data_IF_305037259836
#
_entry.id   IF_305037259836
#
_cell.length_a   1.000
_cell.length_b   1.000
_cell.length_c   1.000
_cell.angle_alpha   90.00
_cell.angle_beta   90.00
_cell.angle_gamma   90.00
#
_symmetry.space_group_name_H-M   'P 1'
#
loop_
_entity.id
_entity.type
_entity.pdbx_description
1 polymer ?
#
# COMPACT_ATOMS: atom_id res chain seq x y z
N UNK A 1 -6.37 8.64 -11.57
CA UNK A 1 -6.48 7.39 -10.61
C UNK A 1 -7.65 6.14 -11.09
N UNK A 2 -8.90 6.70 -10.83
CA UNK A 2 -9.87 5.73 -10.92
C UNK A 2 -9.33 4.60 -12.35
N UNK A 3 -8.94 5.70 -13.45
CA UNK A 3 -9.21 4.54 -14.80
C UNK A 3 -8.33 3.99 -14.84
N UNK A 4 -7.28 4.51 -14.35
CA UNK A 4 -5.67 3.29 -14.14
C UNK A 4 -6.10 2.41 -13.08
N UNK A 5 -6.77 2.12 -11.66
CA UNK A 5 -7.12 0.91 -10.93
C UNK A 5 -8.12 0.10 -11.50
N UNK A 6 -8.79 0.78 -12.69
CA UNK A 6 -9.75 -0.18 -13.36
C UNK A 6 -9.17 -0.90 -14.48
N UNK A 7 -8.02 -0.76 -15.30
CA UNK A 7 -7.59 -1.09 -15.82
C UNK A 7 -6.88 -2.17 -15.32
N UNK A 8 -5.79 -2.04 -14.71
CA UNK A 8 -5.06 -2.86 -13.45
C UNK A 8 -5.80 -3.86 -13.45
N UNK A 9 -6.74 -3.64 -12.61
CA UNK A 9 -7.86 -4.57 -11.82
C UNK A 9 -8.58 -5.48 -13.03
N UNK A 10 -9.09 -5.04 -14.35
CA UNK A 10 -9.44 -5.69 -15.24
C UNK A 10 -8.29 -6.91 -15.51
N UNK A 11 -7.24 -6.53 -15.71
CA UNK A 11 -5.86 -7.13 -16.39
C UNK A 11 -5.38 -8.47 -15.10
N UNK A 12 -5.96 -8.25 -13.50
CA UNK A 12 -5.84 -9.01 -13.03
C UNK A 12 -6.71 -10.21 -13.12
N UNK A 13 -7.98 -9.22 -13.12
CA UNK A 13 -9.08 -10.55 -13.18
C UNK A 13 -8.65 -11.64 -14.55
N UNK A 14 -8.13 -10.91 -15.51
CA UNK A 14 -7.94 -12.24 -16.69
C UNK A 14 -6.82 -12.70 -16.99
N UNK A 15 -5.45 -12.41 -16.42
CA UNK A 15 -4.67 -13.27 -15.72
C UNK A 15 -5.07 -14.46 -14.70
N UNK A 16 -5.92 -14.59 -14.53
CA UNK A 16 -6.63 -15.31 -12.96
C UNK A 16 -8.19 -16.15 -14.10
N UNK A 17 -7.95 -15.77 -15.41
CA UNK A 17 -8.74 -17.27 -16.09
C UNK A 17 -7.67 -17.48 -17.19
N UNK A 18 -7.31 -18.65 -17.03
CA UNK A 18 -6.32 -19.56 -18.03
C UNK A 18 -7.74 -20.42 -18.99
N UNK A 19 -8.45 -20.10 -19.57
CA UNK A 19 -9.18 -20.47 -20.51
C UNK A 19 -10.10 -19.65 -21.32
N UNK A 20 -10.15 -18.76 -22.07
CA UNK A 20 -11.03 -18.56 -23.07
C UNK A 20 -10.24 -18.76 -24.44
N UNK A 21 -10.61 -19.75 -24.96
CA UNK A 21 -9.98 -20.11 -26.40
C UNK A 21 -10.86 -19.16 -27.40
N UNK A 22 -10.27 -18.17 -28.16
CA UNK A 22 -10.62 -17.46 -29.45
C UNK A 22 -11.36 -18.39 -29.96
N UNK A 23 -12.65 -17.66 -30.27
CA UNK A 23 -13.72 -18.52 -31.29
C UNK A 23 -12.96 -18.14 -32.75
N UNK A 24 -13.03 -19.01 -33.39
CA UNK A 24 -12.44 -18.43 -34.97
C UNK A 24 -13.74 -18.47 -35.87
N UNK A 25 -14.05 -16.72 -36.31
CA UNK A 25 -15.22 -16.43 -36.83
C UNK A 25 -14.56 -16.98 -38.53
N UNK A 26 -15.47 -17.47 -39.16
CA UNK A 26 -15.06 -18.09 -41.06
C UNK A 26 -14.87 -17.35 -41.69
N UNK A 27 -14.56 -17.77 -43.04
CA UNK A 27 -13.68 -16.94 -43.93
C UNK A 27 -14.92 -16.58 -44.83
N UNK A 28 -14.38 -15.32 -45.05
CA UNK A 28 -15.00 -14.58 -46.63
C UNK A 28 -14.04 -15.19 -47.47
N UNK A 29 -14.26 -15.61 -49.01
CA UNK A 29 -13.22 -15.51 -50.24
C UNK A 29 -13.23 -14.16 -50.98
N UNK A 30 -12.12 -14.35 -51.88
CA UNK A 30 -11.74 -13.34 -52.87
C UNK A 30 -12.07 -12.31 -53.67
N UNK A 31 -11.45 -11.02 -53.64
CA UNK A 31 -10.79 -10.52 -54.96
C UNK A 31 -9.75 -9.97 -54.96
N UNK A 32 -8.73 -10.39 -56.27
CA UNK A 32 -7.34 -9.86 -56.23
C UNK A 32 -7.04 -8.29 -57.00
N UNK A 33 -7.35 -7.82 -57.24
CA UNK A 33 -6.62 -6.65 -58.42
C UNK A 33 -5.78 -5.54 -57.97
N UNK A 34 -4.51 -5.09 -58.13
CA UNK A 34 -4.06 -3.39 -58.63
C UNK A 34 -3.39 -3.24 -56.98
N UNK A 35 -2.13 -3.07 -57.72
CA UNK A 35 -1.00 -1.89 -57.11
C UNK A 35 -0.39 -1.68 -58.26
N UNK A 36 0.18 -0.62 -58.61
CA UNK A 36 1.10 0.37 -57.66
C UNK A 36 0.45 1.85 -56.94
N UNK A 37 0.48 2.90 -56.11
CA UNK A 37 1.94 3.20 -55.84
C UNK A 37 2.40 4.66 -55.08
N UNK A 38 3.32 4.17 -54.19
CA UNK A 38 4.13 5.19 -53.11
C UNK A 38 3.30 5.92 -52.23
N UNK A 39 4.37 6.46 -51.37
CA UNK A 39 3.61 6.61 -49.20
C UNK A 39 3.15 7.88 -48.88
N UNK A 40 2.40 8.14 -47.84
CA UNK A 40 3.31 9.09 -46.62
C UNK A 40 3.31 8.07 -45.73
N UNK A 41 4.58 7.92 -45.27
CA UNK A 41 4.76 9.24 -44.06
C UNK A 41 3.69 9.36 -42.81
N UNK A 42 3.78 8.49 -42.14
CA UNK A 42 3.33 8.99 -40.59
C UNK A 42 2.74 7.33 -39.72
N UNK A 43 3.31 7.30 -38.71
CA UNK A 43 3.22 6.12 -38.16
C UNK A 43 3.63 6.63 -36.43
N UNK A 44 3.24 7.14 -35.88
CA UNK A 44 3.89 7.52 -34.75
C UNK A 44 4.68 6.34 -33.77
N UNK A 45 5.45 6.45 -33.16
CA UNK A 45 6.43 5.24 -32.26
C UNK A 45 5.12 5.55 -31.53
N UNK A 46 4.27 4.16 -31.36
CA UNK A 46 3.28 4.02 -29.86
C UNK A 46 4.54 3.55 -29.27
N UNK A 47 5.31 3.96 -28.08
CA UNK A 47 5.99 3.00 -27.36
C UNK A 47 5.53 2.09 -26.38
N UNK A 48 6.23 0.86 -26.59
CA UNK A 48 6.18 -0.66 -26.27
C UNK A 48 5.68 -0.40 -25.07
N UNK A 49 4.19 -0.09 -24.31
CA UNK A 49 3.87 0.00 -22.96
C UNK A 49 4.39 -1.37 -22.49
N UNK A 50 5.53 -1.50 -21.57
CA UNK A 50 5.51 -2.85 -20.83
C UNK A 50 4.08 -3.21 -20.08
N UNK A 51 3.84 -3.65 -20.45
CA UNK A 51 2.29 -4.65 -19.72
C UNK A 51 2.56 -5.39 -18.90
N UNK A 52 3.45 -5.98 -18.16
CA UNK A 52 3.98 -6.81 -17.48
C UNK A 52 3.81 -5.85 -15.66
N UNK A 53 4.09 -4.62 -15.72
CA UNK A 53 4.03 -3.68 -14.28
C UNK A 53 2.63 -3.83 -13.53
N UNK A 54 2.73 -4.84 -12.40
CA UNK A 54 1.59 -4.84 -12.25
C UNK A 54 0.59 -3.81 -11.16
N UNK A 55 1.59 -2.52 -11.78
CA UNK A 55 0.71 -1.29 -11.17
C UNK A 55 1.99 -0.38 -10.34
N UNK A 56 2.81 0.32 -11.39
CA UNK A 56 3.91 1.14 -10.79
C UNK A 56 3.05 2.38 -9.57
N UNK A 57 3.57 2.45 -8.62
CA UNK A 57 3.18 3.40 -7.46
C UNK A 57 3.65 4.62 -8.26
N UNK A 58 2.97 5.71 -8.17
CA UNK A 58 3.24 7.03 -8.37
C UNK A 58 4.59 7.27 -7.43
N UNK A 59 4.50 6.45 -6.08
CA UNK A 59 5.57 6.60 -5.23
C UNK A 59 6.61 5.89 -5.75
N UNK A 60 6.97 5.23 -6.87
CA UNK A 60 7.93 4.02 -7.12
C UNK A 60 8.93 5.26 -7.70
N UNK A 61 8.99 6.69 -8.40
CA UNK A 61 9.65 7.17 -8.61
C UNK A 61 10.68 7.88 -7.83
N UNK A 62 11.99 7.68 -7.69
CA UNK A 62 12.98 8.73 -7.10
C UNK A 62 13.70 7.90 -6.05
N UNK A 63 13.00 6.59 -6.19
CA UNK A 63 13.67 5.70 -4.96
C UNK A 63 13.31 6.07 -3.19
N UNK A 64 12.38 6.84 -3.48
CA UNK A 64 11.05 7.55 -2.01
C UNK A 64 10.60 5.71 -1.53
N UNK A 65 10.18 4.98 -1.76
CA UNK A 65 10.27 3.65 -0.86
C UNK A 65 10.62 3.16 0.16
N UNK A 66 12.47 3.08 -0.64
CA UNK A 66 13.66 2.37 0.18
C UNK A 66 14.01 3.83 1.23
N UNK A 67 13.86 4.87 0.65
CA UNK A 67 14.35 6.23 1.31
C UNK A 67 13.49 6.35 3.15
N UNK A 68 12.15 5.77 2.44
CA UNK A 68 11.44 5.94 3.50
C UNK A 68 11.45 4.86 4.86
N UNK A 69 11.61 2.91 3.99
CA UNK A 69 11.72 2.29 4.81
C UNK A 69 13.12 2.29 5.28
N UNK A 70 13.99 2.87 4.95
CA UNK A 70 15.43 2.49 5.31
C UNK A 70 15.54 4.13 6.68
N UNK A 71 14.57 5.33 6.44
CA UNK A 71 14.61 5.98 7.57
C UNK A 71 14.01 5.04 8.73
N UNK A 72 12.92 4.69 8.78
CA UNK A 72 11.93 4.27 9.23
C UNK A 72 12.41 2.68 10.34
N UNK A 73 13.15 2.33 9.61
CA UNK A 73 14.39 1.06 10.00
C UNK A 73 15.57 1.92 11.14
N UNK A 74 15.97 2.73 10.62
CA UNK A 74 17.10 3.40 10.92
C UNK A 74 17.15 3.34 13.13
N UNK A 75 18.15 2.95 13.78
CA UNK A 75 17.62 2.69 14.58
C UNK A 75 17.79 3.88 15.60
N UNK A 76 18.28 4.93 15.08
CA UNK A 76 17.82 6.20 15.42
C UNK A 76 16.11 6.75 15.48
N UNK A 77 15.60 5.89 14.57
CA UNK A 77 14.56 6.45 15.12
C UNK A 77 13.64 5.94 15.99
N UNK A 78 12.93 6.33 16.84
CA UNK A 78 11.86 5.55 17.71
C UNK A 78 11.45 4.21 17.97
N UNK A 79 10.37 4.85 16.59
CA UNK A 79 9.92 3.29 16.33
C UNK A 79 10.65 2.35 15.90
N UNK A 80 11.70 2.10 15.55
CA UNK A 80 12.33 1.46 15.03
C UNK A 80 12.09 0.16 15.11
N UNK A 81 11.78 -0.93 13.89
CA UNK A 81 11.19 -2.45 14.36
C UNK A 81 12.69 -2.81 15.76
N UNK A 82 14.18 -2.22 15.44
CA UNK A 82 15.05 -2.67 16.56
C UNK A 82 14.84 -2.05 17.65
N UNK A 83 13.88 -1.60 17.72
CA UNK A 83 14.27 -0.19 19.26
C UNK A 83 12.85 -1.26 19.65
N UNK A 84 11.83 -1.11 19.27
CA UNK A 84 10.42 -1.63 19.61
C UNK A 84 10.08 -3.25 19.67
N UNK A 85 10.79 -3.91 18.98
CA UNK A 85 10.76 -5.52 19.55
C UNK A 85 11.98 -5.68 20.21
N UNK A 86 11.07 -6.31 21.71
CA UNK A 86 12.15 -6.73 22.28
C UNK A 86 12.82 -7.74 21.86
N UNK A 87 14.37 -7.46 22.29
CA UNK A 87 15.47 -8.02 22.06
C UNK A 87 15.16 -9.26 23.25
N UNK A 88 15.02 -10.66 22.33
CA UNK A 88 14.44 -12.20 23.62
C UNK A 88 15.81 -11.39 25.04
N UNK A 89 15.16 -11.97 26.41
CA UNK A 89 15.44 -11.79 27.01
C UNK A 89 17.88 -12.78 27.02
N UNK A 90 18.16 -11.76 26.35
CA UNK A 90 19.54 -12.18 26.62
C UNK A 90 19.68 -12.36 28.38
N UNK A 91 19.50 -12.87 28.88
CA UNK A 91 19.67 -13.82 30.14
C UNK A 91 21.09 -14.45 29.60
N UNK A 92 21.96 -13.81 30.40
CA UNK A 92 23.30 -14.44 30.26
C UNK A 92 23.34 -15.57 31.17
N UNK A 93 22.48 -16.51 30.62
CA UNK A 93 22.17 -17.99 31.11
C UNK A 93 22.98 -19.35 30.45
N UNK A 94 24.61 -19.06 30.60
CA UNK A 94 24.92 -20.53 30.44
C UNK A 94 24.71 -21.78 29.84
N UNK A 95 24.48 -21.94 28.95
CA UNK A 95 24.09 -23.60 28.49
C UNK A 95 23.76 -23.78 26.73
N UNK A 96 25.06 -24.61 27.05
CA UNK A 96 25.36 -25.61 25.28
C UNK A 96 23.86 -26.85 25.19
N UNK A 97 23.81 -26.48 24.30
CA UNK A 97 22.71 -27.24 23.66
C UNK A 97 22.22 -27.05 22.16
N UNK A 98 22.81 -28.37 21.37
CA UNK A 98 22.94 -28.07 19.78
C UNK A 98 21.55 -27.77 19.41
N UNK A 99 21.68 -27.59 17.99
CA UNK A 99 20.49 -26.50 17.60
C UNK A 99 19.00 -27.40 17.30
N UNK A 100 17.95 -26.75 17.09
CA UNK A 100 16.66 -27.41 16.23
C UNK A 100 16.77 -25.71 15.80
N UNK A 101 16.41 -25.40 14.13
CA UNK A 101 15.80 -24.09 13.58
C UNK A 101 14.02 -23.75 14.02
N UNK A 102 14.11 -22.91 15.24
CA UNK A 102 13.22 -22.69 15.49
C UNK A 102 12.00 -22.25 14.70
N UNK A 103 10.78 -22.87 13.82
CA UNK A 103 9.65 -21.88 12.93
C UNK A 103 9.44 -20.83 13.99
N UNK A 104 9.17 -19.20 13.28
CA UNK A 104 8.50 -18.08 13.81
C UNK A 104 7.23 -18.19 14.41
N UNK A 105 7.41 -18.38 15.80
CA UNK A 105 6.13 -18.40 16.51
C UNK A 105 5.35 -17.38 16.29
N UNK A 106 4.09 -17.18 16.13
CA UNK A 106 3.30 -16.02 15.97
C UNK A 106 3.31 -15.38 17.23
N UNK A 107 3.13 -13.92 16.99
CA UNK A 107 4.02 -13.10 18.00
C UNK A 107 2.82 -13.17 18.61
N UNK A 108 3.10 -12.99 20.08
CA UNK A 108 2.23 -12.71 21.12
C UNK A 108 1.24 -11.56 21.40
N UNK A 109 -0.33 -11.49 21.79
CA UNK A 109 -1.17 -10.85 22.00
C UNK A 109 -0.27 -9.39 22.93
N UNK A 110 0.39 -10.11 23.58
CA UNK A 110 1.11 -8.43 24.73
C UNK A 110 2.30 -7.81 23.78
N UNK A 111 3.25 -8.84 22.58
CA UNK A 111 4.15 -8.17 21.36
C UNK A 111 3.48 -7.24 20.51
N UNK A 112 2.20 -7.91 20.28
CA UNK A 112 1.57 -7.01 19.15
C UNK A 112 1.40 -5.38 19.64
N UNK A 113 0.17 -5.19 20.79
CA UNK A 113 0.25 -4.18 21.67
C UNK A 113 1.10 -3.32 21.79
N UNK A 114 2.58 -3.94 21.90
CA UNK A 114 4.01 -3.27 21.93
C UNK A 114 4.56 -2.23 20.30
N UNK A 115 3.99 -3.01 19.40
CA UNK A 115 4.53 -2.60 18.03
C UNK A 115 3.74 -1.25 17.89
N UNK A 116 4.56 -0.24 17.10
CA UNK A 116 4.15 0.98 16.72
C UNK A 116 2.33 0.43 15.34
N UNK A 117 1.72 1.45 15.68
CA UNK A 117 0.17 1.56 14.47
C UNK A 117 1.06 2.41 13.46
N UNK A 118 0.62 2.34 12.00
CA UNK A 118 1.23 2.53 10.65
C UNK A 118 -0.11 3.14 10.15
N UNK A 119 -0.73 4.44 9.91
CA UNK A 119 -1.26 4.39 9.27
C UNK A 119 -0.75 5.75 7.62
N UNK A 120 -1.42 4.65 6.16
CA UNK A 120 -1.31 5.14 5.27
C UNK A 120 -2.15 5.96 4.60
N UNK A 121 -1.79 7.19 4.17
CA UNK A 121 -2.76 8.15 3.69
C UNK A 121 -2.35 8.08 1.96
N UNK A 122 -3.21 7.82 1.15
CA UNK A 122 -3.61 7.90 -0.33
C UNK A 122 -2.51 6.33 -0.32
N UNK A 123 -3.04 5.03 0.56
CA UNK A 123 -2.37 3.60 0.25
C UNK A 123 -1.68 3.94 -1.28
N UNK A 124 -3.12 4.19 -2.04
CA UNK A 124 -3.34 3.31 -3.69
C UNK A 124 -2.97 2.00 -3.43
N UNK A 125 -2.21 0.96 -4.27
CA UNK A 125 -1.81 -0.34 -4.24
C UNK A 125 -1.53 -0.96 -3.21
N UNK A 126 -1.49 -0.15 -1.98
CA UNK A 126 -1.06 -1.05 -0.60
C UNK A 126 0.70 -1.62 -0.76
N UNK A 127 1.31 -0.98 -1.43
CA UNK A 127 2.92 -1.51 -1.39
C UNK A 127 3.37 -0.85 -0.77
N UNK A 128 3.65 0.50 0.10
CA UNK A 128 4.57 0.74 1.01
C UNK A 128 4.21 -0.12 2.71
N UNK A 129 3.01 -0.14 2.63
CA UNK A 129 2.66 -1.16 3.90
C UNK A 129 3.00 -2.26 3.66
N UNK A 130 3.23 -3.25 2.61
CA UNK A 130 3.58 -4.30 2.42
C UNK A 130 5.08 -4.03 2.10
N UNK A 131 5.71 -3.29 1.95
CA UNK A 131 7.15 -3.25 2.02
C UNK A 131 7.54 -3.22 3.54
N UNK A 132 6.93 -2.31 4.71
CA UNK A 132 7.23 -2.16 6.18
C UNK A 132 6.63 -3.28 6.54
N UNK A 133 5.48 -3.95 6.25
CA UNK A 133 5.65 -5.20 7.20
C UNK A 133 6.82 -6.58 6.86
N UNK A 134 6.90 -6.64 5.45
CA UNK A 134 8.01 -7.58 4.36
C UNK A 134 9.64 -7.38 4.75
N UNK A 135 9.69 -5.98 4.47
CA UNK A 135 10.94 -6.08 4.31
C UNK A 135 11.49 -4.82 5.55
N UNK A 136 10.73 -4.24 5.89
CA UNK A 136 11.02 -3.26 7.98
C UNK A 136 10.78 -4.42 8.49
N UNK A 137 10.09 -4.76 8.98
CA UNK A 137 9.65 -6.12 10.04
C UNK A 137 8.71 -5.73 11.13
N UNK A 138 8.30 -4.54 10.77
CA UNK A 138 7.01 -3.81 11.65
C UNK A 138 6.05 -4.91 11.74
N UNK A 139 5.26 -4.93 12.90
CA UNK A 139 4.65 -5.96 13.43
C UNK A 139 2.83 -5.44 14.27
N UNK A 140 3.08 -4.25 14.19
CA UNK A 140 2.21 -3.28 14.80
C UNK A 140 0.78 -3.10 13.60
N UNK A 141 -0.41 -3.24 14.23
CA UNK A 141 -1.38 -2.54 13.18
C UNK A 141 -0.87 -1.70 12.46
N UNK A 142 -1.48 -2.00 11.14
CA UNK A 142 -1.09 -1.68 9.27
C UNK A 142 -2.43 -0.86 9.05
N UNK A 143 -2.96 0.49 8.61
CA UNK A 143 -3.94 0.27 7.76
C UNK A 143 -3.68 1.66 6.75
N UNK A 144 -3.97 1.06 5.42
CA UNK A 144 -3.97 1.69 4.54
C UNK A 144 -5.28 2.34 3.74
N UNK A 145 -5.47 3.75 3.82
CA UNK A 145 -7.05 4.67 3.09
C UNK A 145 -6.59 5.60 2.09
N UNK A 146 -7.69 5.03 1.26
CA UNK A 146 -7.58 5.81 0.03
C UNK A 146 -9.65 6.07 -0.11
N UNK A 147 -9.24 7.23 -0.93
CA UNK A 147 -10.40 7.81 -1.25
C UNK A 147 -11.42 6.94 -2.20
N UNK A 148 -10.54 6.30 -3.30
CA UNK A 148 -10.76 5.37 -4.42
C UNK A 148 -11.31 3.69 -3.73
N UNK A 149 -12.86 3.41 -4.14
CA UNK A 149 -12.85 2.10 -4.02
C UNK A 149 -11.80 1.09 -4.31
N UNK A 150 -11.65 1.51 -5.52
CA UNK A 150 -11.02 0.70 -7.19
C UNK A 150 -9.68 0.35 -6.46
N UNK A 151 -9.27 1.27 -5.41
CA UNK A 151 -7.45 1.25 -4.97
C UNK A 151 -7.67 0.42 -3.95
N UNK A 152 -8.58 0.34 -3.09
CA UNK A 152 -8.50 -0.40 -1.78
C UNK A 152 -9.10 -1.94 -2.40
N UNK A 153 -9.83 -2.32 -3.68
CA UNK A 153 -10.13 -3.39 -4.13
C UNK A 153 -8.61 -4.02 -4.49
N UNK A 154 -8.42 -3.09 -5.83
CA UNK A 154 -6.76 -3.37 -5.84
C UNK A 154 -5.11 -4.27 -5.11
N UNK A 155 -5.57 -3.03 -3.69
CA UNK A 155 -4.75 -2.94 -2.52
C UNK A 155 -4.99 -4.72 -1.83
N UNK A 156 -6.20 -4.90 -1.91
CA UNK A 156 -7.23 -6.15 -1.20
C UNK A 156 -6.34 -7.20 -2.03
N UNK A 157 -6.64 -7.16 -3.80
CA UNK A 157 -6.50 -7.94 -4.24
C UNK A 157 -4.73 -8.35 -4.14
N UNK A 158 -4.01 -7.73 -4.59
CA UNK A 158 -2.47 -8.01 -4.48
C UNK A 158 -2.14 -8.34 -2.84
N UNK A 159 -2.07 -7.89 -2.07
CA UNK A 159 -2.24 -9.14 -0.60
C UNK A 159 -2.63 -10.56 -0.66
N UNK A 160 -3.75 -10.60 -1.47
CA UNK A 160 -4.64 -11.96 -1.29
C UNK A 160 -3.52 -12.92 -2.46
N UNK A 161 -3.43 -12.19 -3.68
CA UNK A 161 -2.96 -13.61 -4.87
C UNK A 161 -1.42 -13.27 -4.94
N UNK A 162 -0.68 -12.28 -4.57
CA UNK A 162 1.01 -12.44 -4.67
C UNK A 162 1.84 -12.20 -4.12
N UNK A 163 2.16 -12.73 -2.35
CA UNK A 163 2.26 -12.99 -1.25
C UNK A 163 3.71 -11.58 -1.73
N UNK A 164 3.92 -10.21 -1.83
CA UNK A 164 4.61 -8.92 -2.19
C UNK A 164 5.39 -9.35 -3.07
N UNK A 165 5.14 -10.48 -4.34
CA UNK A 165 5.73 -10.18 -5.56
C UNK A 165 5.73 -9.49 -6.80
N UNK A 166 3.88 -8.85 -6.12
CA UNK A 166 3.28 -7.91 -6.69
C UNK A 166 3.76 -6.74 -6.98
N UNK A 167 4.54 -6.11 -6.00
CA UNK A 167 5.28 -4.68 -5.24
C UNK A 167 6.92 -4.88 -6.11
N UNK A 168 7.43 -5.75 -6.59
CA UNK A 168 8.93 -5.40 -6.82
C UNK A 168 8.74 -5.39 -8.30
N UNK A 169 9.58 -4.09 -8.67
CA UNK A 169 9.51 -3.47 -9.65
C UNK A 169 10.62 -4.99 -10.48
N UNK A 170 10.76 -5.01 -11.64
CA UNK A 170 12.30 -6.04 -12.37
C UNK A 170 13.23 -5.21 -11.97
N UNK A 171 13.49 -3.76 -11.51
CA UNK A 171 15.07 -3.23 -11.18
C UNK A 171 15.40 -4.04 -9.94
N UNK A 172 14.95 -4.91 -8.87
CA UNK A 172 15.54 -5.71 -7.90
C UNK A 172 15.98 -6.62 -8.46
N UNK A 173 16.27 -7.40 -9.30
CA UNK A 173 17.01 -8.60 -9.71
C UNK A 173 17.99 -8.42 -10.03
N UNK A 174 19.20 -7.85 -9.72
CA UNK A 174 20.67 -7.67 -9.95
C UNK A 174 21.27 -7.75 -8.44
N UNK A 175 21.35 -8.08 -7.57
CA UNK A 175 22.10 -8.35 -6.58
C UNK A 175 21.05 -9.25 -5.69
N UNK A 176 21.99 -10.72 -6.00
CA UNK A 176 22.90 -11.14 -4.91
C UNK A 176 23.54 -12.67 -5.43
N UNK A 177 24.56 -12.69 -5.85
CA UNK A 177 25.47 -13.91 -6.07
C UNK A 177 25.43 -15.37 -6.38
N UNK A 178 25.75 -15.32 -7.55
CA UNK A 178 25.71 -17.16 -7.79
C UNK A 178 26.13 -17.85 -6.61
N UNK A 179 25.07 -18.58 -6.21
CA UNK A 179 25.70 -19.92 -6.24
C UNK A 179 25.10 -21.34 -6.62
N UNK A 180 24.78 -21.68 -7.67
CA UNK A 180 25.18 -23.09 -8.08
C UNK A 180 24.77 -23.96 -7.29
N UNK A 181 23.73 -24.60 -6.92
CA UNK A 181 23.53 -25.92 -5.89
C UNK A 181 22.36 -26.62 -6.01
N UNK A 182 21.79 -27.59 -6.65
CA UNK A 182 20.85 -27.98 -7.48
C UNK A 182 19.60 -28.81 -7.00
N UNK A 183 18.84 -28.70 -7.54
CA UNK A 183 17.40 -29.71 -7.42
C UNK A 183 16.72 -30.12 -5.96
N UNK A 184 15.90 -29.09 -6.25
CA UNK A 184 14.56 -29.39 -5.34
C UNK A 184 13.63 -28.92 -6.29
N UNK A 185 13.00 -30.09 -6.54
CA UNK A 185 11.38 -30.08 -7.34
C UNK A 185 10.84 -29.96 -6.45
N UNK A 186 9.85 -29.01 -6.16
CA UNK A 186 8.71 -28.55 -5.08
C UNK A 186 7.08 -29.56 -5.87
N UNK A 187 6.91 -30.67 -5.19
CA UNK A 187 6.16 -31.90 -5.01
C UNK A 187 4.63 -30.58 -4.86
N UNK A 188 3.97 -30.89 -6.17
CA UNK A 188 2.54 -30.77 -6.31
C UNK A 188 1.64 -31.76 -5.23
N UNK A 189 1.68 -31.38 -4.58
CA UNK A 189 0.32 -32.23 -3.59
C UNK A 189 -0.56 -32.31 -4.44
N UNK A 190 -1.49 -32.88 -5.10
CA UNK A 190 -2.59 -33.02 -5.94
C UNK A 190 -3.73 -33.02 -4.57
N UNK A 191 -4.51 -32.17 -4.38
CA UNK A 191 -5.50 -32.36 -3.54
C UNK A 191 -6.72 -32.41 -4.52
N UNK A 192 -7.55 -33.66 -4.17
CA UNK A 192 -8.89 -34.29 -5.18
C UNK A 192 -9.81 -33.05 -5.51
N UNK A 193 -10.42 -32.78 -6.41
CA UNK A 193 -11.29 -32.07 -6.66
C UNK A 193 -12.76 -32.49 -6.12
N UNK A 194 -13.25 -31.84 -5.97
CA UNK A 194 -14.65 -31.90 -5.35
C UNK A 194 -15.52 -31.49 -6.61
N UNK A 195 -16.34 -32.40 -6.94
CA UNK A 195 -17.28 -32.65 -8.45
C UNK A 195 -18.20 -31.44 -8.56
N UNK A 196 -18.38 -31.03 -9.59
CA UNK A 196 -19.06 -29.73 -9.97
C UNK A 196 -20.64 -29.98 -10.30
N UNK A 197 -21.30 -28.63 -10.16
CA UNK A 197 -22.50 -29.13 -10.28
C UNK A 197 -22.81 -28.55 -11.27
N UNK A 198 -24.17 -28.26 -11.60
CA UNK A 198 -24.15 -27.84 -13.79
C UNK A 198 -25.07 -26.63 -13.19
N UNK A 199 -24.96 -25.26 -14.63
CA UNK A 199 -24.51 -24.23 -14.38
C UNK A 199 -26.23 -23.74 -14.71
N UNK A 200 -26.04 -22.70 -13.96
CA UNK A 200 -27.86 -21.91 -13.69
C UNK A 200 -27.58 -21.24 -12.51
N UNK A 201 -28.00 -19.37 -12.79
CA UNK A 201 -28.30 -18.17 -12.56
C UNK A 201 -26.90 -17.40 -11.46
N UNK A 202 -26.69 -16.66 -11.84
CA UNK A 202 -26.01 -15.25 -11.44
C UNK A 202 -25.49 -15.19 -9.74
N UNK A 203 -24.57 -16.10 -9.30
CA UNK A 203 -24.77 -15.82 -7.51
C UNK A 203 -23.30 -15.49 -7.25
N UNK A 204 -23.41 -14.54 -6.77
CA UNK A 204 -21.91 -13.40 -5.85
C UNK A 204 -20.77 -14.31 -5.78
N UNK A 205 -19.51 -13.90 -6.39
CA UNK A 205 -17.80 -14.89 -5.51
C UNK A 205 -18.23 -15.06 -4.29
N UNK A 206 -17.50 -16.05 -3.93
CA UNK A 206 -17.80 -16.38 -2.28
C UNK A 206 -16.84 -15.72 -1.63
N UNK A 207 -17.49 -14.44 -0.44
CA UNK A 207 -16.89 -13.84 0.29
C UNK A 207 -16.31 -15.30 1.17
N UNK A 208 -14.74 -15.13 1.10
CA UNK A 208 -13.73 -15.85 1.82
C UNK A 208 -13.93 -15.55 3.34
N UNK A 209 -14.06 -16.21 4.27
CA UNK A 209 -13.99 -15.82 5.74
C UNK A 209 -12.35 -14.75 5.77
N UNK A 210 -13.03 -14.15 6.58
CA UNK A 210 -11.56 -13.43 7.51
C UNK A 210 -10.71 -14.24 8.08
N UNK A 211 -9.84 -14.63 7.96
CA UNK A 211 -8.87 -15.50 7.69
C UNK A 211 -7.53 -15.39 7.10
N UNK A 212 -6.80 -14.43 8.01
CA UNK A 212 -4.90 -14.55 7.84
C UNK A 212 -4.74 -14.42 6.69
N UNK A 213 -4.65 -13.46 5.62
CA UNK A 213 -3.85 -12.29 5.19
C UNK A 213 -2.99 -11.11 5.55
N UNK A 214 -1.92 -10.82 6.22
CA UNK A 214 -1.06 -10.31 6.32
C UNK A 214 -1.62 -9.18 7.16
N UNK A 215 -2.02 -9.18 8.21
CA UNK A 215 -2.24 -8.06 9.16
C UNK A 215 -2.35 -6.82 8.44
N UNK A 216 -2.47 -6.20 7.47
CA UNK A 216 -2.66 -5.00 6.89
C UNK A 216 -4.44 -4.58 6.53
N UNK A 217 -4.66 -4.06 7.22
CA UNK A 217 -5.97 -3.19 6.55
C UNK A 217 -6.15 -2.29 5.56
N UNK A 218 -6.95 -2.41 4.74
CA UNK A 218 -7.22 -1.25 3.67
C UNK A 218 -8.84 -0.78 3.87
N UNK A 219 -9.01 0.92 3.91
CA UNK A 219 -10.46 1.10 3.69
C UNK A 219 -10.73 2.05 3.37
N UNK A 220 -11.82 2.08 2.12
CA UNK A 220 -12.15 3.58 1.39
C UNK A 220 -12.88 4.18 2.36
N UNK A 221 -11.80 5.61 2.42
CA UNK A 221 -11.97 6.61 3.15
C UNK A 221 -11.71 8.02 3.26
N UNK A 222 -12.19 8.86 2.50
CA UNK A 222 -12.15 10.76 2.43
C UNK A 222 -11.71 11.16 2.88
N UNK A 223 -10.18 11.47 3.16
CA UNK A 223 -9.37 12.48 4.63
C UNK A 223 -10.18 13.57 4.67
N UNK A 224 -10.73 14.07 3.17
CA UNK A 224 -11.36 15.65 3.10
C UNK A 224 -12.38 16.06 3.83
N UNK A 225 -13.18 15.31 3.84
CA UNK A 225 -14.67 15.17 3.53
C UNK A 225 -14.97 14.38 4.98
N UNK A 226 -14.16 13.28 5.46
CA UNK A 226 -14.43 12.51 6.45
C UNK A 226 -14.29 12.54 8.10
N UNK A 227 -13.76 14.24 8.22
CA UNK A 227 -13.49 15.13 9.67
C UNK A 227 -14.03 14.83 10.48
N UNK A 228 -15.28 14.62 10.54
CA UNK A 228 -16.24 14.37 11.70
C UNK A 228 -15.88 12.84 12.38
N UNK A 229 -15.47 12.44 11.91
CA UNK A 229 -14.58 11.07 12.70
C UNK A 229 -13.96 11.26 13.86
N UNK A 230 -13.37 12.42 13.34
CA UNK A 230 -11.83 12.70 14.65
C UNK A 230 -11.64 13.70 15.46
N UNK A 231 -13.61 14.14 16.25
CA UNK A 231 -13.71 14.82 16.70
C UNK A 231 -13.63 14.03 18.48
N UNK A 232 -13.41 14.76 19.61
CA UNK A 232 -13.48 14.13 21.08
C UNK A 232 -14.44 13.17 20.64
N UNK A 233 -14.34 12.08 21.44
CA UNK A 233 -14.87 10.39 20.94
C UNK A 233 -15.99 10.49 21.72
N UNK A 234 -16.41 11.90 22.70
CA UNK A 234 -17.95 11.97 23.33
C UNK A 234 -18.72 12.45 22.23
N UNK A 235 -18.09 12.92 21.25
CA UNK A 235 -19.02 14.08 20.22
C UNK A 235 -19.61 13.07 18.86
N UNK A 236 -18.99 12.08 18.88
CA UNK A 236 -18.94 11.28 17.82
C UNK A 236 -20.47 9.83 18.10
N UNK A 237 -20.90 9.94 17.15
CA UNK A 237 -22.12 8.87 17.04
C UNK A 237 -21.72 7.90 17.46
N UNK A 238 -22.42 6.52 18.19
CA UNK A 238 -21.64 5.08 18.25
C UNK A 238 -21.70 4.29 16.80
N UNK A 239 -22.47 4.96 16.25
CA UNK A 239 -22.43 4.34 14.45
C UNK A 239 -21.65 5.14 13.61
N UNK A 240 -21.03 6.05 13.88
CA UNK A 240 -19.84 6.82 13.05
C UNK A 240 -18.38 6.84 13.65
N UNK A 241 -18.61 6.12 14.78
CA UNK A 241 -17.01 5.33 14.74
C UNK A 241 -16.10 4.44 13.91
N UNK A 242 -14.90 5.04 13.30
CA UNK A 242 -14.01 4.16 12.80
C UNK A 242 -13.62 2.94 13.57
N UNK A 243 -14.07 1.54 13.35
CA UNK A 243 -13.17 0.80 14.18
C UNK A 243 -11.91 0.32 14.32
N UNK A 244 -11.20 1.39 12.80
CA UNK A 244 -9.85 0.99 12.25
C UNK A 244 -9.18 2.01 13.43
N UNK A 245 -9.54 3.25 13.68
CA UNK A 245 -9.20 4.33 14.78
C UNK A 245 -8.42 4.13 15.73
N UNK A 246 -7.41 3.90 16.06
CA UNK A 246 -7.06 4.11 17.78
C UNK A 246 -7.34 5.33 18.47
N UNK A 247 -8.82 5.57 18.72
CA UNK A 247 -9.65 6.77 19.83
C UNK A 247 -8.77 6.10 20.71
N UNK A 248 -8.28 5.53 21.52
CA UNK A 248 -7.72 5.18 23.28
C UNK A 248 -6.54 5.61 22.91
N UNK A 249 -5.83 5.44 21.93
CA UNK A 249 -4.47 6.05 21.76
C UNK A 249 -4.41 7.90 21.60
N UNK A 250 -5.15 8.57 20.79
CA UNK A 250 -5.59 9.71 20.62
C UNK A 250 -4.78 9.41 19.06
N UNK A 251 -4.68 8.11 17.92
CA UNK A 251 -4.53 8.21 16.91
C UNK A 251 -3.22 7.79 16.77
N UNK A 252 -2.87 7.32 15.52
CA UNK A 252 -1.38 6.51 14.95
C UNK A 252 0.03 6.60 15.69
N UNK A 253 1.04 6.04 15.73
CA UNK A 253 2.23 6.19 15.65
C UNK A 253 3.04 6.83 15.15
N UNK A 254 2.61 6.20 13.85
CA UNK A 254 3.48 6.89 12.61
C UNK A 254 2.02 6.92 11.28
N UNK A 255 2.03 7.86 10.79
CA UNK A 255 1.32 8.57 9.56
C UNK A 255 2.23 8.60 8.76
N UNK A 256 1.77 8.00 7.33
CA UNK A 256 2.22 8.18 5.89
C UNK A 256 1.74 9.18 5.33
N UNK A 257 2.62 10.26 4.15
CA UNK A 257 2.15 10.90 3.37
C UNK A 257 3.20 10.73 1.93
N UNK A 258 2.54 10.25 1.26
CA UNK A 258 3.47 9.73 0.09
C UNK A 258 3.73 10.43 -0.90
N UNK A 259 3.11 11.89 -0.84
CA UNK A 259 2.79 12.58 -2.12
C UNK A 259 1.18 12.97 -1.83
N UNK A 260 0.29 12.06 -0.98
CA UNK A 260 -1.07 12.74 -0.97
C UNK A 260 -1.02 13.79 -0.80
N UNK A 261 -0.72 14.56 0.26
CA UNK A 261 -0.63 16.12 -0.09
C UNK A 261 -0.14 16.70 -1.33
N UNK A 262 0.38 16.41 -2.20
CA UNK A 262 0.40 16.90 -3.43
C UNK A 262 -0.55 16.97 -4.46
N UNK A 263 -1.17 15.58 -3.99
CA UNK A 263 -2.25 15.20 -4.91
C UNK A 263 -3.54 16.45 -4.84
N UNK A 264 -3.61 16.62 -3.62
CA UNK A 264 -4.24 17.36 -2.87
C UNK A 264 -4.15 18.63 -3.23
N UNK A 265 -3.14 19.02 -3.86
CA UNK A 265 -2.37 20.50 -3.60
C UNK A 265 -2.61 20.94 -5.21
N UNK A 266 -2.80 20.00 -6.28
CA UNK A 266 -2.97 20.31 -7.64
C UNK A 266 -4.50 20.78 -7.79
N UNK A 267 -5.46 20.26 -6.50
CA UNK A 267 -6.97 21.27 -7.09
C UNK A 267 -7.00 22.48 -6.62
N UNK A 268 -7.48 22.94 -7.62
CA UNK A 268 -7.82 24.46 -7.45
C UNK A 268 -9.32 24.73 -6.47
N UNK A 269 -10.40 23.47 -6.19
CA UNK A 269 -11.15 23.76 -5.48
C UNK A 269 -10.65 24.50 -4.37
N UNK A 270 -12.29 25.53 -3.87
CA UNK A 270 -11.73 26.14 -2.67
C UNK A 270 -13.18 25.58 -1.97
N UNK A 271 -13.01 25.58 -0.24
CA UNK A 271 -14.14 24.98 0.38
C UNK A 271 -15.62 26.65 -0.12
N UNK A 272 -16.73 26.25 0.12
CA UNK A 272 -17.59 27.33 -0.42
C UNK A 272 -18.06 28.39 0.95
N UNK A 273 -17.39 27.71 2.02
CA UNK A 273 -18.10 28.44 3.31
C UNK A 273 -16.58 29.78 3.63
N UNK A 274 -15.51 28.81 3.13
CA UNK A 274 -14.38 29.58 4.06
C UNK A 274 -13.22 30.29 3.01
N UNK A 275 -13.70 30.59 1.53
CA UNK A 275 -13.09 30.90 0.24
C UNK A 275 -11.74 30.24 0.33
N UNK A 276 -10.93 29.07 1.25
CA UNK A 276 -9.98 28.62 1.42
C UNK A 276 -9.80 27.54 0.43
N UNK A 277 -8.56 27.49 -0.29
CA UNK A 277 -8.26 26.36 -0.97
C UNK A 277 -8.20 24.73 0.01
N UNK A 278 -9.01 23.70 -0.46
CA UNK A 278 -9.22 22.87 -0.29
C UNK A 278 -7.90 21.93 0.25
N UNK A 279 -6.64 21.86 -0.55
CA UNK A 279 -5.31 21.76 0.27
C UNK A 279 -4.95 22.30 1.91
N UNK A 280 -5.55 23.48 2.34
CA UNK A 280 -5.40 24.27 3.56
C UNK A 280 -6.22 23.34 4.97
N UNK A 281 -7.20 22.72 4.18
CA UNK A 281 -7.87 21.58 5.09
C UNK A 281 -6.74 20.28 5.52
N UNK A 282 -5.97 19.78 4.99
CA UNK A 282 -5.24 18.76 4.59
C UNK A 282 -4.26 18.61 6.06
N UNK A 283 -3.39 19.42 6.38
CA UNK A 283 -2.06 19.56 7.09
C UNK A 283 -2.94 19.46 9.01
N UNK A 284 -4.04 20.15 9.07
CA UNK A 284 -4.46 19.86 10.37
C UNK A 284 -5.07 18.68 10.52
N UNK A 285 -6.09 18.05 9.34
CA UNK A 285 -6.44 16.89 9.16
C UNK A 285 -5.40 15.49 9.68
N UNK A 286 -3.94 15.50 8.99
CA UNK A 286 -3.02 14.45 9.03
C UNK A 286 -2.16 14.45 10.14
N UNK A 287 -2.04 16.34 11.15
CA UNK A 287 -1.84 15.94 12.05
C UNK A 287 -3.09 15.16 13.51
N UNK A 288 -4.46 15.23 12.88
CA UNK A 288 -5.02 15.08 13.90
C UNK A 288 -5.18 13.50 14.34
N UNK A 289 -4.40 12.80 13.00
CA UNK A 289 -4.24 11.24 12.81
C UNK A 289 -3.11 10.86 13.60
N UNK A 290 -2.15 11.32 14.39
CA UNK A 290 -0.85 11.26 14.46
C UNK A 290 -1.14 11.55 15.84
N UNK A 291 -1.02 10.34 17.06
CA UNK A 291 -0.84 10.36 18.68
C UNK A 291 -0.14 11.41 18.97
N UNK A 292 -0.04 12.08 20.81
CA UNK A 292 0.96 12.44 21.26
C UNK A 292 2.34 11.72 21.07
N UNK A 293 3.46 12.48 20.53
CA UNK A 293 4.43 11.53 20.47
C UNK A 293 4.68 10.75 19.11
N UNK A 294 3.59 10.56 18.57
CA UNK A 294 3.91 9.99 16.99
C UNK A 294 4.94 10.78 16.21
N UNK A 295 4.67 10.08 15.01
CA UNK A 295 5.08 10.91 13.89
C UNK A 295 4.45 10.97 12.46
N UNK A 296 4.12 11.59 11.94
CA UNK A 296 3.82 12.22 10.30
C UNK A 296 5.19 12.20 9.55
N UNK A 297 5.36 11.41 8.35
CA UNK A 297 6.36 11.15 7.00
C UNK A 297 6.00 11.80 6.09
N UNK A 298 6.48 13.28 5.91
CA UNK A 298 5.56 13.65 4.39
C UNK A 298 6.84 12.98 3.61
N UNK A 299 6.75 12.73 2.54
CA UNK A 299 7.30 12.80 1.48
C UNK A 299 6.47 13.45 -0.02
N UNK A 300 7.38 14.75 -0.82
CA UNK A 300 6.91 15.40 -2.07
C UNK A 300 7.24 15.94 -2.85
N UNK A 301 6.98 15.61 -4.06
CA UNK A 301 7.42 16.03 -4.84
C UNK A 301 7.29 17.35 -5.85
N UNK A 302 6.35 17.95 -4.77
CA UNK A 302 5.93 19.23 -5.17
C UNK A 302 6.50 20.74 -4.62
N UNK A 303 6.62 20.75 -3.43
CA UNK A 303 6.89 21.35 -1.90
C UNK A 303 8.24 21.06 -1.57
N UNK A 304 8.58 22.69 -1.69
CA UNK A 304 10.32 22.59 -0.93
C UNK A 304 10.39 21.77 0.62
N UNK A 305 11.15 21.46 0.75
CA UNK A 305 11.33 20.79 2.40
C UNK A 305 10.52 22.48 3.32
N UNK A 306 11.17 23.42 3.61
CA UNK A 306 10.65 25.06 3.66
C UNK A 306 9.20 25.09 3.25
N UNK A 307 8.88 25.10 2.35
CA UNK A 307 7.23 25.05 2.35
C UNK A 307 6.74 24.05 3.10
N UNK A 308 7.25 22.97 2.90
CA UNK A 308 6.32 21.55 3.60
C UNK A 308 6.13 21.95 5.28
N UNK A 309 7.78 22.43 5.58
CA UNK A 309 7.60 22.61 6.68
C UNK A 309 6.50 23.51 7.29
N UNK A 310 6.63 24.80 6.68
CA UNK A 310 5.15 25.65 7.06
C UNK A 310 4.24 25.21 6.93
N UNK A 311 3.49 24.44 5.89
CA UNK A 311 2.42 23.82 5.52
C UNK A 311 1.92 22.56 7.07
N UNK A 312 3.07 21.59 7.76
CA UNK A 312 2.81 21.31 8.28
C UNK A 312 2.85 21.87 9.89
N UNK A 313 3.87 22.77 9.93
CA UNK A 313 4.35 22.57 11.75
C UNK A 313 3.50 24.52 11.72
N UNK A 314 3.09 25.25 10.52
CA UNK A 314 2.82 26.20 10.33
C UNK A 314 3.54 28.08 11.59
N UNK A 315 3.39 29.08 11.92
CA UNK A 315 3.81 30.29 12.52
C UNK A 315 3.85 29.19 14.36
N UNK A 316 2.98 28.46 15.31
CA UNK A 316 2.46 27.67 15.72
C UNK A 316 3.39 27.13 17.16
N UNK A 317 3.94 28.18 17.79
CA UNK A 317 4.66 27.71 19.26
C UNK A 317 3.69 26.76 20.20
N UNK A 318 2.41 26.09 20.02
CA UNK A 318 1.77 25.35 20.39
C UNK A 318 2.52 24.22 21.20
N UNK A 319 2.61 23.79 22.70
CA UNK A 319 3.37 22.70 23.40
C UNK A 319 2.46 21.32 22.58
N UNK A 320 1.42 21.43 21.63
CA UNK A 320 1.04 20.88 21.24
C UNK A 320 1.03 20.63 19.32
N UNK A 321 2.06 21.43 18.65
CA UNK A 321 2.18 21.49 17.35
C UNK A 321 3.24 20.07 16.65
N UNK A 322 3.18 19.86 15.27
CA UNK A 322 4.13 18.88 14.58
C UNK A 322 5.15 20.09 14.54
N UNK A 323 6.41 19.35 15.14
CA UNK A 323 7.71 19.95 14.69
C UNK A 323 8.39 19.02 13.74
N UNK A 324 9.92 19.72 13.01
CA UNK A 324 10.91 18.69 12.08
C UNK A 324 11.67 18.14 13.18
N UNK A 325 11.91 16.66 13.21
CA UNK A 325 12.36 15.73 14.06
C UNK A 325 13.78 14.90 13.35
N UNK A 326 13.48 15.14 11.88
CA UNK A 326 14.67 14.45 11.00
C UNK A 326 14.08 14.78 9.29
N UNK A 327 14.84 13.79 8.73
CA UNK A 327 14.87 14.06 7.06
C UNK A 327 14.89 12.60 6.35
N UNK A 328 14.53 12.32 5.46
CA UNK A 328 14.47 10.82 4.70
C UNK A 328 14.87 11.23 3.15
#
# INVERSE_FOLDING_TARGET
>A
WETFYSRTLSHLSSKSKPNATPTPTAPQDNDPSNAPSSPPEDSEDEGEDDDSDPGTSWFSEHNAPDKVLSFLTDESFPFAPSNTLRSGSSSKGKKKGKGKKGKALAPSKKEKESQPSILDLGTGNGSMLALLRKKGGFRGEMVGVDYSERSIVLARELQRFKGHSAYLSDSDSDSENGRNDGEEEDDVVVAAAPSVPPPGTAEALPVVEEGQTAGIRFEVWDILSSTHHLRPLDQIPDGEKLDWFPYDKGGFDIVLDKGTFDAVSLSEDTDPQTGKRVCEKYPPIAKGLVRKGGFLIVTSCNWTEEELIKWFTGDGDGKDGLRVWGRV
#
